data_IF_199852294349
#
_entry.id   IF_199852294349
#
_cell.length_a   1.000
_cell.length_b   1.000
_cell.length_c   1.000
_cell.angle_alpha   90.00
_cell.angle_beta   90.00
_cell.angle_gamma   90.00
#
_symmetry.space_group_name_H-M   'P 1'
#
loop_
_entity.id
_entity.type
_entity.pdbx_description
1 polymer ?
#
# COMPACT_ATOMS: atom_id res chain seq x y z
N UNK A 1 -12.12 17.56 -65.45
CA UNK A 1 -12.63 16.39 -65.01
C UNK A 1 -11.48 15.45 -64.28
N UNK A 2 -11.94 15.10 -63.01
CA UNK A 2 -10.51 14.17 -62.14
C UNK A 2 -10.97 12.78 -62.58
N UNK A 3 -10.36 12.14 -63.29
CA UNK A 3 -10.60 10.54 -63.20
C UNK A 3 -11.40 9.73 -62.21
N UNK A 4 -12.20 9.19 -62.58
CA UNK A 4 -12.68 8.59 -61.85
C UNK A 4 -12.14 7.86 -60.40
N UNK A 5 -11.06 7.38 -60.99
CA UNK A 5 -9.89 6.24 -60.41
C UNK A 5 -9.53 6.86 -59.14
N UNK A 6 -9.58 8.73 -58.87
CA UNK A 6 -9.07 9.11 -58.19
C UNK A 6 -9.76 9.10 -56.90
N UNK A 7 -11.59 9.10 -57.64
CA UNK A 7 -12.83 9.48 -56.50
C UNK A 7 -12.66 8.59 -55.95
N UNK A 8 -12.55 7.43 -56.93
CA UNK A 8 -12.97 5.80 -56.21
C UNK A 8 -11.76 5.47 -55.16
N UNK A 9 -10.23 5.84 -55.33
CA UNK A 9 -8.95 5.97 -54.29
C UNK A 9 -9.20 6.29 -52.87
N UNK A 10 -10.00 7.70 -53.10
CA UNK A 10 -10.63 8.59 -52.04
C UNK A 10 -11.63 8.21 -51.58
N UNK A 11 -12.44 7.61 -51.51
CA UNK A 11 -13.40 7.39 -50.88
C UNK A 11 -13.20 6.18 -50.28
N UNK A 12 -12.60 5.06 -50.87
CA UNK A 12 -11.56 3.54 -49.90
C UNK A 12 -11.06 4.48 -49.29
N UNK A 13 -10.15 5.08 -48.97
CA UNK A 13 -9.50 5.92 -48.00
C UNK A 13 -10.10 6.27 -47.09
N UNK A 14 -11.50 6.43 -47.14
CA UNK A 14 -12.14 7.72 -46.29
C UNK A 14 -13.00 6.46 -45.83
N UNK A 15 -13.22 5.47 -46.23
CA UNK A 15 -14.11 4.55 -45.51
C UNK A 15 -13.32 3.76 -44.48
N UNK A 16 -12.17 3.30 -45.02
CA UNK A 16 -10.60 2.39 -43.83
C UNK A 16 -10.50 3.36 -42.59
N UNK A 17 -10.65 4.54 -43.18
CA UNK A 17 -10.49 5.61 -42.10
C UNK A 17 -11.38 5.32 -40.93
N UNK A 18 -12.66 5.73 -41.49
CA UNK A 18 -13.78 5.73 -40.73
C UNK A 18 -13.90 4.16 -40.18
N UNK A 19 -13.84 2.70 -40.38
CA UNK A 19 -14.07 1.71 -39.82
C UNK A 19 -12.17 1.77 -38.62
N UNK A 20 -11.52 2.37 -38.97
CA UNK A 20 -10.54 2.24 -37.87
C UNK A 20 -10.71 3.18 -36.67
N UNK A 21 -11.26 4.04 -37.17
CA UNK A 21 -11.55 5.23 -36.07
C UNK A 21 -13.06 4.53 -35.27
N UNK A 22 -14.05 4.15 -35.91
CA UNK A 22 -15.24 3.32 -35.38
C UNK A 22 -14.61 1.87 -34.26
N UNK A 23 -13.86 1.13 -34.91
CA UNK A 23 -13.10 0.41 -34.16
C UNK A 23 -12.56 0.75 -32.94
N UNK A 24 -11.57 1.54 -33.03
CA UNK A 24 -11.18 1.88 -31.69
C UNK A 24 -12.24 2.52 -30.94
N UNK A 25 -13.28 3.74 -31.12
CA UNK A 25 -14.30 3.51 -30.02
C UNK A 25 -14.81 2.76 -29.32
N UNK A 26 -15.29 1.95 -30.34
CA UNK A 26 -15.87 0.56 -29.77
C UNK A 26 -14.99 -0.53 -29.32
N UNK A 27 -13.51 -0.43 -29.26
CA UNK A 27 -13.05 -1.15 -28.55
C UNK A 27 -13.39 -1.14 -26.56
N UNK A 28 -13.85 -2.09 -26.18
CA UNK A 28 -13.72 -2.52 -24.56
C UNK A 28 -12.46 -1.82 -23.67
N UNK A 29 -12.44 -0.61 -23.44
CA UNK A 29 -11.71 -0.35 -22.36
C UNK A 29 -11.41 -1.13 -21.02
N UNK A 30 -11.41 -1.87 -20.80
CA UNK A 30 -10.82 -2.99 -19.87
C UNK A 30 -10.07 -2.01 -18.74
N UNK A 31 -10.70 -1.28 -18.10
CA UNK A 31 -9.81 -0.33 -16.99
C UNK A 31 -10.03 -1.52 -15.68
N UNK A 32 -8.69 -2.41 -15.62
CA UNK A 32 -8.54 -2.95 -14.55
C UNK A 32 -8.63 -2.51 -13.48
N UNK A 33 -9.73 -2.75 -12.75
CA UNK A 33 -10.16 -2.53 -11.40
C UNK A 33 -9.48 -3.15 -10.11
N UNK A 34 -8.11 -3.77 -10.64
CA UNK A 34 -7.41 -4.86 -9.78
C UNK A 34 -6.68 -4.01 -9.06
N UNK A 35 -6.38 -4.16 -7.67
CA UNK A 35 -5.91 -3.84 -6.64
C UNK A 35 -3.61 -3.55 -7.10
N UNK A 36 -3.62 -2.75 -6.99
CA UNK A 36 -1.59 -3.25 -7.03
C UNK A 36 -1.25 -4.20 -5.86
N UNK A 37 -0.01 -5.55 -6.33
CA UNK A 37 0.07 -6.21 -5.02
C UNK A 37 1.22 -5.87 -5.30
N UNK A 38 1.90 -5.93 -4.01
CA UNK A 38 3.28 -5.78 -3.04
C UNK A 38 3.38 -7.28 -2.79
N UNK A 39 4.34 -7.87 -2.97
CA UNK A 39 4.66 -9.25 -2.13
C UNK A 39 6.01 -8.97 -1.12
N UNK A 40 5.46 -9.40 0.08
CA UNK A 40 6.52 -9.40 1.13
C UNK A 40 6.89 -10.66 1.45
N UNK A 41 8.02 -11.31 1.75
CA UNK A 41 8.32 -12.29 2.57
C UNK A 41 8.71 -12.67 3.87
N UNK A 42 8.02 -12.93 4.37
CA UNK A 42 8.20 -13.09 5.97
C UNK A 42 9.72 -13.59 6.86
N UNK A 43 10.47 -12.51 7.42
CA UNK A 43 11.93 -13.07 7.77
C UNK A 43 11.67 -14.05 8.37
N UNK A 44 11.01 -14.63 9.49
CA UNK A 44 10.96 -15.32 10.54
C UNK A 44 10.57 -17.04 9.42
N UNK A 45 11.16 -17.83 10.24
CA UNK A 45 11.18 -19.32 10.03
C UNK A 45 10.08 -20.04 9.88
N UNK A 46 9.22 -19.37 11.10
CA UNK A 46 8.19 -19.96 11.58
C UNK A 46 6.78 -19.35 10.94
N UNK A 47 6.96 -18.80 9.83
CA UNK A 47 6.15 -17.54 8.76
C UNK A 47 5.27 -16.36 9.56
N UNK A 48 5.48 -16.37 10.78
CA UNK A 48 4.99 -15.56 12.10
C UNK A 48 5.40 -14.12 10.89
N UNK A 49 4.33 -12.76 11.36
CA UNK A 49 5.22 -11.60 11.22
C UNK A 49 5.11 -10.98 12.90
N UNK A 50 5.62 -9.77 12.89
CA UNK A 50 5.72 -8.87 13.67
C UNK A 50 5.78 -7.56 12.60
N UNK A 51 4.85 -6.50 13.31
CA UNK A 51 4.77 -5.10 12.34
C UNK A 51 4.62 -4.04 13.56
N UNK A 52 5.00 -2.51 13.27
CA UNK A 52 4.88 -1.77 13.38
C UNK A 52 3.81 -1.24 12.77
N UNK A 53 2.76 -0.27 13.51
CA UNK A 53 1.45 0.58 12.80
C UNK A 53 1.80 1.99 13.28
N UNK A 54 1.99 2.76 12.43
CA UNK A 54 2.34 4.30 12.79
C UNK A 54 1.21 5.18 11.93
N UNK A 55 0.62 6.43 12.31
CA UNK A 55 -0.25 7.17 11.28
C UNK A 55 0.09 8.76 11.72
N UNK A 56 -0.12 9.84 11.07
CA UNK A 56 0.36 11.18 11.90
C UNK A 56 1.44 11.58 12.82
N UNK A 57 2.64 11.28 11.47
CA UNK A 57 3.98 11.83 12.65
C UNK A 57 4.85 12.57 11.90
N UNK A 58 4.67 13.05 10.63
CA UNK A 58 6.25 13.80 9.58
C UNK A 58 5.91 15.69 9.68
N UNK A 59 6.81 15.52 11.16
CA UNK A 59 7.35 16.48 11.53
C UNK A 59 8.30 17.06 12.28
N UNK A 60 9.21 16.72 11.24
CA UNK A 60 10.84 17.60 11.20
C UNK A 60 11.36 16.87 12.35
N UNK A 61 11.10 16.17 13.25
CA UNK A 61 11.03 15.14 14.79
C UNK A 61 10.48 16.25 15.72
N UNK A 62 9.72 17.20 16.00
CA UNK A 62 8.90 17.91 16.44
C UNK A 62 7.47 17.09 17.35
N UNK A 63 6.44 17.72 18.09
CA UNK A 63 5.73 16.80 18.41
C UNK A 63 6.00 15.47 19.23
N UNK A 64 7.23 15.31 19.70
CA UNK A 64 7.57 13.63 20.56
C UNK A 64 7.84 12.82 18.92
N UNK A 65 7.78 13.35 17.91
CA UNK A 65 7.95 12.14 16.88
C UNK A 65 9.51 11.57 16.55
N UNK A 66 10.13 12.32 17.33
CA UNK A 66 11.96 11.58 17.35
C UNK A 66 11.85 10.48 18.57
N UNK A 67 10.84 11.11 19.94
CA UNK A 67 10.92 10.10 20.58
C UNK A 67 10.08 8.94 20.47
N UNK A 68 9.25 8.67 19.42
CA UNK A 68 8.49 7.73 19.09
C UNK A 68 9.35 6.92 18.08
N UNK A 69 9.85 7.52 17.39
CA UNK A 69 11.12 6.63 16.81
C UNK A 69 11.83 6.00 17.21
N UNK A 70 12.64 6.37 18.33
CA UNK A 70 13.30 5.85 19.37
C UNK A 70 12.51 4.81 20.13
N UNK A 71 11.34 5.24 20.39
CA UNK A 71 10.84 3.88 21.16
C UNK A 71 10.46 3.13 19.77
N UNK A 72 9.63 2.96 19.03
CA UNK A 72 9.87 2.23 17.82
C UNK A 72 10.91 1.23 17.42
N UNK A 73 12.26 2.10 17.37
CA UNK A 73 13.71 1.44 17.25
C UNK A 73 13.44 0.21 18.36
N UNK A 74 13.47 0.51 19.45
CA UNK A 74 13.79 -0.14 20.48
C UNK A 74 12.39 -1.26 20.37
N UNK A 75 11.44 -1.19 20.20
CA UNK A 75 10.23 -2.03 19.81
C UNK A 75 11.01 -2.99 18.63
N UNK A 76 11.18 -2.64 17.72
CA UNK A 76 11.45 -3.11 16.43
C UNK A 76 12.41 -4.04 16.20
N UNK A 77 13.54 -3.83 17.46
CA UNK A 77 14.71 -5.02 17.83
C UNK A 77 14.13 -5.90 18.75
N UNK A 78 13.46 -5.73 19.28
CA UNK A 78 12.57 -6.64 20.42
C UNK A 78 12.27 -7.56 19.47
N UNK A 79 11.30 -7.21 18.90
CA UNK A 79 10.18 -8.01 18.05
C UNK A 79 10.90 -8.38 16.56
N UNK A 80 11.93 -8.06 16.39
CA UNK A 80 12.52 -8.62 14.82
C UNK A 80 11.34 -7.92 13.52
N UNK A 81 11.13 -7.03 13.70
CA UNK A 81 9.90 -6.45 12.69
C UNK A 81 10.36 -7.32 11.37
N UNK A 82 9.35 -7.29 10.56
CA UNK A 82 9.05 -7.73 9.51
C UNK A 82 9.43 -6.30 8.49
N UNK A 83 8.24 -5.19 8.79
CA UNK A 83 7.95 -4.04 7.99
C UNK A 83 7.09 -3.21 9.06
N UNK A 84 6.94 -2.07 8.91
CA UNK A 84 5.77 -0.99 9.24
C UNK A 84 4.77 -0.72 8.33
N UNK A 85 3.63 -0.30 8.82
CA UNK A 85 2.65 0.27 8.23
C UNK A 85 2.65 1.31 8.65
N UNK A 86 2.00 2.72 7.66
CA UNK A 86 1.76 3.58 8.05
C UNK A 86 -0.13 4.11 7.30
N UNK A 87 -0.34 4.49 8.46
CA UNK A 87 -2.03 4.79 7.97
C UNK A 87 -2.32 6.03 7.45
N UNK A 88 -1.31 7.19 7.12
CA UNK A 88 -1.42 8.08 6.30
C UNK A 88 -1.58 9.59 7.29
N UNK A 89 -1.03 10.61 6.55
CA UNK A 89 -0.97 12.04 7.28
C UNK A 89 0.56 11.69 7.46
N UNK A 90 1.25 11.36 6.53
CA UNK A 90 2.83 11.23 6.55
C UNK A 90 3.30 12.33 6.81
N UNK A 91 3.37 13.66 5.89
CA UNK A 91 4.26 14.93 6.28
C UNK A 91 3.01 15.42 6.86
N UNK A 92 3.21 16.21 7.69
CA UNK A 92 2.30 17.77 8.01
C UNK A 92 3.74 19.26 8.08
N UNK A 93 2.51 19.99 7.81
CA UNK A 93 1.11 20.25 7.46
C UNK A 93 0.34 20.18 6.04
N UNK A 94 1.45 20.23 5.24
CA UNK A 94 0.76 20.54 3.67
C UNK A 94 1.40 19.05 3.06
N UNK A 95 1.98 17.74 3.10
CA UNK A 95 2.77 17.17 2.61
C UNK A 95 4.13 17.82 1.89
N UNK A 96 4.36 17.40 0.86
CA UNK A 96 5.57 17.59 0.32
C UNK A 96 5.03 18.47 -0.82
N UNK A 97 6.13 19.49 -1.46
CA UNK A 97 6.00 20.12 -2.83
C UNK A 97 6.40 19.13 -3.80
N UNK A 98 7.35 18.19 -4.32
CA UNK A 98 7.69 17.30 -4.90
C UNK A 98 8.68 16.06 -4.51
N UNK A 99 9.18 15.11 -5.41
CA UNK A 99 10.21 14.44 -5.04
C UNK A 99 10.97 14.59 -4.29
N UNK A 100 12.02 15.49 -4.43
CA UNK A 100 12.78 16.43 -3.72
C UNK A 100 13.09 17.32 -2.89
N UNK A 101 11.65 17.43 -2.18
CA UNK A 101 11.23 18.21 -1.17
C UNK A 101 12.71 17.73 0.00
N UNK A 102 13.35 18.85 0.77
CA UNK A 102 13.93 18.13 1.82
C UNK A 102 13.07 17.86 2.95
N UNK A 103 11.85 18.27 3.11
CA UNK A 103 10.69 17.85 4.26
C UNK A 103 11.01 16.63 3.97
N UNK A 104 10.57 15.51 3.28
CA UNK A 104 10.35 14.67 3.05
C UNK A 104 11.88 13.21 3.85
N UNK A 105 12.78 13.95 3.77
CA UNK A 105 14.25 13.52 4.92
C UNK A 105 14.03 13.88 6.02
N UNK A 106 14.15 14.94 6.17
CA UNK A 106 13.63 15.97 7.54
C UNK A 106 12.82 15.14 8.44
N UNK A 107 11.92 14.68 7.97
CA UNK A 107 10.22 14.18 8.33
C UNK A 107 10.36 12.66 8.47
N UNK A 108 10.95 12.00 7.88
CA UNK A 108 10.86 10.54 7.44
C UNK A 108 12.60 9.48 7.65
N UNK A 109 13.57 9.89 6.53
CA UNK A 109 14.76 9.43 6.70
C UNK A 109 15.74 9.50 7.69
N UNK A 110 15.63 11.19 8.05
CA UNK A 110 16.57 11.53 9.42
C UNK A 110 15.67 11.30 10.72
N UNK A 111 14.43 10.78 10.84
CA UNK A 111 13.72 10.78 12.22
C UNK A 111 14.14 9.20 12.51
N UNK A 112 13.76 8.22 11.47
CA UNK A 112 13.39 6.78 11.59
C UNK A 112 14.71 6.60 11.54
N UNK A 113 15.72 6.41 12.16
CA UNK A 113 17.22 5.88 11.56
C UNK A 113 18.01 4.66 12.75
N UNK A 114 16.39 3.98 13.54
CA UNK A 114 17.06 2.88 14.20
C UNK A 114 17.72 1.89 12.76
N UNK A 115 18.15 0.48 13.35
CA UNK A 115 18.62 -0.15 12.19
C UNK A 115 17.49 -1.25 12.21
N UNK A 116 16.89 -1.67 13.20
CA UNK A 116 15.64 -2.32 13.24
C UNK A 116 14.35 -2.03 12.29
N UNK A 117 14.08 -0.30 12.09
CA UNK A 117 13.53 0.82 11.56
C UNK A 117 13.93 0.24 10.09
N UNK A 118 14.91 0.22 9.65
CA UNK A 118 15.61 -0.14 8.21
C UNK A 118 15.11 -1.54 7.52
N UNK A 119 14.00 -1.68 7.39
CA UNK A 119 13.00 -2.45 7.05
C UNK A 119 11.79 -1.90 5.87
N UNK A 120 11.11 -1.94 5.17
CA UNK A 120 9.92 -1.66 4.25
C UNK A 120 8.94 -0.92 4.98
N UNK A 121 8.17 -0.10 4.55
CA UNK A 121 7.21 1.18 5.31
C UNK A 121 5.97 0.77 4.11
N UNK A 122 5.32 0.13 4.43
CA UNK A 122 3.64 0.29 3.54
C UNK A 122 2.96 1.34 3.68
N UNK A 123 2.65 1.98 2.79
CA UNK A 123 2.18 3.80 3.46
C UNK A 123 0.80 3.89 2.63
N UNK A 124 -0.12 4.13 3.32
CA UNK A 124 -1.14 5.38 2.27
C UNK A 124 -1.07 6.57 2.80
N UNK A 125 -2.34 7.37 1.89
CA UNK A 125 -2.01 8.79 2.22
C UNK A 125 -2.92 9.34 3.14
N UNK A 126 -2.77 9.93 3.66
CA UNK A 126 -3.73 11.06 4.40
C UNK A 126 -4.47 12.21 4.47
N UNK A 127 -5.15 12.99 4.68
CA UNK A 127 -5.85 14.34 4.64
C UNK A 127 -4.41 15.12 4.21
N UNK A 128 -3.65 15.25 4.70
CA UNK A 128 -2.82 16.37 5.06
C UNK A 128 -1.71 16.07 4.03
N UNK A 129 -1.59 14.71 3.56
CA UNK A 129 -0.69 14.09 2.30
C UNK A 129 -1.18 15.24 0.58
N UNK A 130 -2.78 14.99 1.06
CA UNK A 130 -3.33 16.02 -0.29
C UNK A 130 -3.62 17.47 -0.18
N UNK A 131 -3.12 17.86 0.78
CA UNK A 131 -3.03 19.29 0.87
C UNK A 131 -1.68 19.91 -0.30
N UNK A 132 -1.08 18.96 -0.17
CA UNK A 132 0.55 19.07 -1.05
C UNK A 132 0.11 18.35 -2.25
N UNK A 133 1.41 18.12 -2.33
CA UNK A 133 1.70 16.92 -3.65
C UNK A 133 1.62 15.54 -4.00
N UNK A 134 0.50 14.96 -3.37
CA UNK A 134 0.26 14.06 -3.26
C UNK A 134 0.90 12.33 -3.90
N UNK A 135 1.03 12.94 -5.68
CA UNK A 135 1.57 12.09 -6.58
C UNK A 135 3.01 12.01 -6.12
N UNK A 136 3.64 13.25 -5.84
CA UNK A 136 5.21 12.92 -5.16
C UNK A 136 5.47 12.02 -4.24
N UNK A 137 4.48 12.07 -3.63
CA UNK A 137 4.45 10.91 -2.52
C UNK A 137 4.62 9.10 -3.02
N UNK A 138 3.25 9.13 -4.11
CA UNK A 138 3.34 7.79 -4.82
C UNK A 138 4.45 7.56 -6.00
N UNK A 139 5.28 8.95 -6.47
CA UNK A 139 6.05 8.45 -7.31
C UNK A 139 7.05 7.63 -7.05
N UNK A 140 7.71 6.45 -8.03
CA UNK A 140 8.60 5.67 -7.82
C UNK A 140 10.09 7.04 -7.23
N UNK A 141 10.36 7.84 -8.25
CA UNK A 141 11.05 8.46 -7.27
C UNK A 141 11.78 9.09 -5.82
N UNK A 142 10.79 9.28 -5.15
CA UNK A 142 10.79 8.92 -3.72
C UNK A 142 11.25 7.81 -3.23
N UNK A 143 11.22 6.90 -3.81
CA UNK A 143 12.07 4.90 -3.34
C UNK A 143 13.52 5.59 -3.78
N UNK A 144 13.64 6.27 -4.59
CA UNK A 144 15.09 6.69 -5.09
C UNK A 144 15.82 7.54 -3.75
N UNK A 145 15.26 8.31 -3.28
CA UNK A 145 15.75 9.30 -1.98
C UNK A 145 15.38 8.27 -1.10
N UNK A 146 14.40 7.54 -0.59
CA UNK A 146 15.23 6.36 0.43
C UNK A 146 13.78 5.15 0.00
N UNK A 147 14.56 4.07 0.04
CA UNK A 147 13.94 2.86 -0.75
C UNK A 147 12.95 1.94 0.47
N UNK A 148 12.91 2.58 1.85
CA UNK A 148 11.97 1.96 2.46
C UNK A 148 10.52 2.62 2.19
N UNK A 149 10.39 4.06 1.61
CA UNK A 149 8.77 4.08 1.45
C UNK A 149 7.76 3.98 0.02
N UNK A 150 7.50 2.97 0.74
CA UNK A 150 6.73 1.98 -0.32
C UNK A 150 5.28 2.94 -0.61
N UNK A 151 5.05 4.02 -0.80
CA UNK A 151 3.26 4.06 -1.47
C UNK A 151 3.54 4.03 -2.61
N UNK A 152 2.99 2.98 -3.42
CA UNK A 152 2.76 2.64 -4.71
C UNK A 152 1.41 2.85 -5.38
N UNK A 153 0.30 3.36 -4.63
CA UNK A 153 -1.28 3.49 -5.57
C UNK A 153 -1.91 4.69 -4.10
N UNK A 154 -3.12 4.50 -4.28
CA UNK A 154 -3.72 5.56 -2.86
C UNK A 154 -4.28 3.74 -2.63
N UNK A 155 -4.36 3.44 -3.02
CA UNK A 155 -4.93 1.49 -2.02
C UNK A 155 -3.94 0.79 -3.07
N UNK A 156 -3.41 -0.79 -2.13
CA UNK A 156 -2.78 -1.54 -2.34
C UNK A 156 -2.68 -2.68 -1.75
N UNK A 157 -2.99 -4.04 -1.93
CA UNK A 157 -2.73 -5.02 -1.26
C UNK A 157 -1.10 -5.50 -0.94
N UNK A 158 -0.95 -6.37 0.03
CA UNK A 158 0.57 -6.55 0.42
C UNK A 158 0.44 -7.74 0.82
N UNK A 159 0.58 -8.67 0.15
CA UNK A 159 0.76 -10.29 -0.02
C UNK A 159 2.10 -10.58 0.95
N UNK A 160 1.81 -11.10 2.54
CA UNK A 160 2.66 -11.73 3.01
C UNK A 160 2.63 -13.35 3.22
N UNK A 161 2.29 -14.08 2.19
CA UNK A 161 2.55 -15.34 2.18
C UNK A 161 1.98 -16.18 3.77
N UNK A 162 1.23 -15.67 4.37
CA UNK A 162 0.23 -15.94 5.49
C UNK A 162 -0.91 -16.74 4.74
N UNK A 163 -0.74 -18.40 4.25
CA UNK A 163 -2.09 -18.85 4.41
C UNK A 163 -3.34 -18.46 5.87
N UNK A 164 -3.57 -17.85 4.94
CA UNK A 164 -5.39 -17.26 5.57
C UNK A 164 -6.21 -18.52 6.29
N UNK A 165 -6.15 -19.47 6.92
CA UNK A 165 -7.04 -20.30 7.28
C UNK A 165 -8.05 -20.48 7.24
N UNK A 166 -8.73 -19.96 6.18
CA UNK A 166 -9.91 -20.58 5.17
C UNK A 166 -10.99 -21.64 6.05
N UNK A 167 -10.04 -22.97 6.82
CA UNK A 167 -10.31 -23.98 6.78
C UNK A 167 -11.64 -23.98 8.06
N UNK A 168 -12.42 -23.67 8.23
CA UNK A 168 -13.45 -24.05 8.86
C UNK A 168 -15.04 -23.65 8.76
N UNK A 169 -15.15 -22.65 7.57
CA UNK A 169 -16.56 -21.88 7.33
C UNK A 169 -17.48 -22.50 7.00
N UNK A 170 -17.24 -23.86 6.25
CA UNK A 170 -18.13 -24.62 5.35
C UNK A 170 -18.40 -25.99 5.64
N UNK A 171 -17.56 -26.17 6.76
CA UNK A 171 -17.98 -27.77 6.62
C UNK A 171 -17.93 -27.86 8.49
N UNK A 172 -19.25 -27.50 8.89
CA UNK A 172 -19.21 -27.94 10.61
C UNK A 172 -20.89 -28.06 10.98
N UNK A 173 -21.64 -27.77 9.69
CA UNK A 173 -23.41 -28.48 10.17
C UNK A 173 -24.32 -29.41 10.11
N UNK A 174 -23.35 -30.38 9.76
CA UNK A 174 -23.81 -31.62 9.62
C UNK A 174 -23.34 -32.86 11.29
N UNK A 175 -22.51 -32.54 11.64
CA UNK A 175 -21.72 -33.23 12.87
C UNK A 175 -22.12 -32.75 14.22
N UNK A 176 -23.62 -32.24 14.79
CA UNK A 176 -23.79 -32.38 15.85
C UNK A 176 -24.92 -32.59 16.19
N UNK A 177 -24.88 -33.74 16.13
CA UNK A 177 -25.69 -35.13 16.84
C UNK A 177 -24.87 -35.70 18.07
N UNK A 178 -24.37 -35.00 19.42
CA UNK A 178 -23.60 -35.97 20.25
C UNK A 178 -23.57 -34.98 21.33
N UNK A 179 -23.95 -35.02 22.70
CA UNK A 179 -23.84 -34.53 23.82
C UNK A 179 -22.61 -34.30 24.54
N UNK A 180 -22.33 -33.12 25.72
CA UNK A 180 -21.11 -32.59 26.02
C UNK A 180 -20.17 -33.04 27.10
N UNK A 181 -19.05 -33.06 27.76
CA UNK A 181 -18.89 -31.39 28.07
C UNK A 181 -17.47 -30.41 28.53
N UNK A 182 -17.04 -29.47 28.37
CA UNK A 182 -16.38 -28.72 29.11
C UNK A 182 -16.78 -27.29 29.26
N UNK A 183 -17.85 -26.52 30.16
CA UNK A 183 -17.71 -25.10 30.36
C UNK A 183 -16.75 -25.32 31.51
N UNK A 184 -15.23 -24.45 32.01
CA UNK A 184 -14.37 -24.12 32.63
C UNK A 184 -13.25 -23.52 31.97
N UNK A 185 -13.50 -22.24 31.84
CA UNK A 185 -11.93 -21.11 32.09
C UNK A 185 -12.63 -20.08 31.67
N UNK A 186 -13.37 -18.86 31.72
CA UNK A 186 -13.23 -17.90 31.67
C UNK A 186 -13.46 -17.01 32.87
N UNK A 187 -12.38 -17.48 33.38
CA UNK A 187 -12.18 -16.51 35.12
C UNK A 187 -10.78 -16.69 35.70
N UNK A 188 -10.28 -15.64 34.94
CA UNK A 188 -8.90 -15.51 35.44
C UNK A 188 -8.29 -14.26 34.56
N UNK A 189 -8.92 -12.97 34.71
CA UNK A 189 -8.50 -12.02 34.48
C UNK A 189 -9.21 -10.52 34.88
N UNK A 190 -9.81 -10.76 36.13
CA UNK A 190 -10.27 -9.87 36.94
C UNK A 190 -9.77 -9.34 38.51
N UNK A 191 -8.42 -9.78 38.83
CA UNK A 191 -7.46 -9.07 40.16
C UNK A 191 -5.91 -8.89 39.74
N UNK A 192 -5.94 -7.62 38.63
CA UNK A 192 -4.61 -7.24 38.97
C UNK A 192 -4.75 -6.03 38.17
#
# INVERSE_FOLDING_TARGET
MAPAHDRLRRLVLLLVVATAAAALLLAPTTADAALPRVQHTPTKADGSLAILVVGDWGRRGQFNQTLVAQQMGVVGQKLDIDFVISTGDNIYDDGIANTSDPLFKESFSNIYTANSLQKPWYLVLGNHDYTGNALAQLDPAIRKVDSRYTAIAKSFIVNSGLEVCTDSVQGSLEDRRGSPPHQQRLRAWEQH
#
